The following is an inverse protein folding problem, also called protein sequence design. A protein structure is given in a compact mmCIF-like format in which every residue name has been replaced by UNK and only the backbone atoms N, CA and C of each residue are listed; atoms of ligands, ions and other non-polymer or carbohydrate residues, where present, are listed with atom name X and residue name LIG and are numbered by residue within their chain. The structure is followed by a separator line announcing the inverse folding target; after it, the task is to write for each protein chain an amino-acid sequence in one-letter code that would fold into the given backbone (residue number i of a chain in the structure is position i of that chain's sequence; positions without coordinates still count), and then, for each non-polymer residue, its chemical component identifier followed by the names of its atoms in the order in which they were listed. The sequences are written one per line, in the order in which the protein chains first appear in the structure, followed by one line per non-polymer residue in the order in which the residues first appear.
data_IF_847559644966
#
_entry.id   IF_847559644966
#
_cell.length_a   1.000
_cell.length_b   1.000
_cell.length_c   1.000
_cell.angle_alpha   90.00
_cell.angle_beta   90.00
_cell.angle_gamma   90.00
#
_symmetry.space_group_name_H-M   'P 1'
#
loop_
_entity.id
_entity.type
_entity.pdbx_description
1 polymer ?
#
# COMPACT_ATOMS: atom_id res chain seq x y z
N UNK A 1 16.01 2.01 7.06
CA UNK A 1 15.81 0.85 5.82
C UNK A 1 14.65 1.19 5.29
N UNK A 2 14.25 1.39 3.89
CA UNK A 2 13.81 1.95 3.39
C UNK A 2 12.30 0.75 3.83
N UNK A 3 11.15 1.27 3.85
CA UNK A 3 10.03 0.28 3.90
C UNK A 3 8.66 0.28 2.88
N UNK A 4 8.07 -0.37 2.11
CA UNK A 4 7.30 -0.19 1.33
C UNK A 4 5.66 -0.24 2.64
N UNK A 5 4.96 0.97 2.53
CA UNK A 5 3.49 0.87 3.14
C UNK A 5 2.55 1.04 2.42
N UNK A 6 2.13 0.02 2.52
CA UNK A 6 0.36 -0.59 1.95
C UNK A 6 -0.14 -0.48 2.56
N UNK A 7 -1.45 0.95 2.22
CA UNK A 7 -2.36 1.59 2.99
C UNK A 7 -3.93 0.97 2.13
N UNK A 8 -4.76 0.56 3.02
CA UNK A 8 -5.77 0.22 2.48
C UNK A 8 -6.78 1.22 2.89
N UNK A 9 -7.25 1.99 1.34
CA UNK A 9 -8.45 2.78 1.55
C UNK A 9 -9.19 3.24 0.76
N UNK A 10 -9.78 1.85 1.08
CA UNK A 10 -11.18 1.47 0.37
C UNK A 10 -12.40 2.46 0.42
N UNK A 11 -11.88 2.93 1.38
CA UNK A 11 -12.97 3.94 1.98
C UNK A 11 -12.93 5.21 0.95
N UNK A 12 -11.59 5.58 0.25
CA UNK A 12 -11.10 6.73 -0.32
C UNK A 12 -10.94 8.21 0.06
N UNK A 13 -10.58 7.72 1.12
CA UNK A 13 -10.52 9.17 2.53
C UNK A 13 -8.63 9.41 2.48
N UNK A 14 -7.38 8.26 1.69
CA UNK A 14 -6.22 9.20 1.89
C UNK A 14 -6.11 10.16 0.62
N UNK A 15 -5.03 11.15 1.26
CA UNK A 15 -4.43 11.62 -0.11
C UNK A 15 -3.84 11.03 -0.85
N UNK A 16 -4.21 11.16 -1.78
CA UNK A 16 -3.33 10.42 -3.17
C UNK A 16 -2.01 11.02 -3.71
N UNK A 17 -1.70 12.42 -3.31
CA UNK A 17 -0.33 13.18 -3.39
C UNK A 17 0.99 12.18 -3.05
N UNK A 18 1.79 12.18 -4.16
CA UNK A 18 2.98 11.16 -3.67
C UNK A 18 2.98 9.87 -3.18
N UNK A 19 1.90 9.31 -3.41
CA UNK A 19 1.93 7.70 -3.75
C UNK A 19 1.69 6.78 -4.88
N UNK A 20 1.94 5.87 -4.82
CA UNK A 20 1.18 4.92 -5.95
C UNK A 20 -0.23 4.71 -5.17
N UNK A 21 -1.24 4.60 -6.76
CA UNK A 21 -2.82 4.16 -5.96
C UNK A 21 -2.78 2.99 -7.48
N UNK A 22 -3.93 1.89 -6.58
CA UNK A 22 -4.22 0.97 -6.84
C UNK A 22 -5.82 1.29 -6.95
N UNK A 23 -6.78 1.73 -8.14
CA UNK A 23 -7.69 1.81 -7.78
C UNK A 23 -9.09 0.62 -8.67
N UNK A 24 -7.91 -0.47 -9.53
CA UNK A 24 -8.92 -1.59 -10.04
C UNK A 24 -7.75 -2.61 -10.01
N UNK A 25 -8.22 -3.52 -10.19
CA UNK A 25 -6.91 -5.17 -10.56
C UNK A 25 -6.14 -4.37 -11.88
N UNK A 26 -6.77 -3.72 -12.97
CA UNK A 26 -5.55 -3.17 -13.64
C UNK A 26 -4.55 -2.39 -13.98
N UNK A 27 -4.21 -1.56 -12.72
CA UNK A 27 -3.31 -1.10 -12.20
C UNK A 27 -2.51 -1.46 -11.86
N UNK A 28 -3.23 -3.07 -10.63
CA UNK A 28 -2.35 -3.94 -9.95
C UNK A 28 -0.66 -4.15 -10.37
N UNK A 29 -1.66 -4.49 -11.13
CA UNK A 29 0.56 -5.24 -11.88
C UNK A 29 1.10 -4.50 -12.21
N UNK A 30 1.46 -3.34 -12.85
CA UNK A 30 2.10 -2.32 -12.35
C UNK A 30 2.55 -2.01 -11.55
N UNK A 31 1.62 -1.02 -10.36
CA UNK A 31 2.37 -0.74 -9.05
C UNK A 31 2.72 -2.13 -8.29
N UNK A 32 2.33 -3.38 -8.40
CA UNK A 32 3.19 -4.66 -8.14
C UNK A 32 4.44 -4.76 -8.53
N UNK A 33 4.92 -4.47 -9.66
CA UNK A 33 6.20 -4.47 -10.21
C UNK A 33 6.79 -3.20 -9.97
N UNK A 34 6.34 -2.11 -9.33
CA UNK A 34 7.14 -0.85 -9.14
C UNK A 34 7.56 -1.33 -7.50
N UNK A 35 6.45 -1.50 -6.50
CA UNK A 35 6.45 -2.51 -5.24
C UNK A 35 8.08 -3.16 -4.88
N UNK A 36 7.71 -4.05 -6.24
CA UNK A 36 8.65 -5.19 -5.94
C UNK A 36 10.25 -4.70 -6.53
N UNK A 37 10.14 -3.84 -7.28
CA UNK A 37 11.28 -3.17 -7.60
C UNK A 37 11.69 -2.02 -6.59
N UNK A 38 11.09 -1.11 -5.62
CA UNK A 38 11.58 -0.60 -4.91
C UNK A 38 11.75 -1.46 -3.32
N UNK A 39 11.84 -2.59 -3.44
CA UNK A 39 11.55 -3.45 -2.25
C UNK A 39 13.29 -3.86 -2.58
N UNK A 40 13.61 -4.07 -3.50
CA UNK A 40 15.39 -4.56 -4.12
C UNK A 40 15.94 -3.00 -4.05
N UNK A 41 15.66 -1.95 -4.88
CA UNK A 41 16.21 -0.91 -4.13
C UNK A 41 16.73 0.06 -3.70
N UNK A 42 15.82 -0.60 -2.39
CA UNK A 42 15.65 -0.34 -1.04
C UNK A 42 15.19 1.41 -1.16
N UNK A 43 14.16 1.22 -1.77
CA UNK A 43 13.63 2.42 -1.79
C UNK A 43 12.18 2.51 -0.70
N UNK A 44 12.08 3.53 -0.31
CA UNK A 44 10.20 3.53 0.69
C UNK A 44 9.61 4.00 -0.39
N UNK A 45 8.42 3.87 -0.04
CA UNK A 45 7.14 3.52 -1.15
C UNK A 45 5.56 3.49 -0.31
N UNK A 46 5.23 4.71 -0.90
CA UNK A 46 3.83 4.59 -0.01
C UNK A 46 2.68 4.10 -1.22
N UNK A 47 2.15 3.19 -0.87
CA UNK A 47 1.01 2.46 -1.56
C UNK A 47 -0.52 2.54 -1.11
N UNK A 48 -1.44 3.43 -1.81
CA UNK A 48 -2.73 3.70 -1.74
C UNK A 48 -3.48 2.54 -2.24
N UNK A 49 -4.20 2.16 -1.14
CA UNK A 49 -4.96 0.34 -2.18
C UNK A 49 -6.67 1.06 -1.97
N UNK A 50 -7.16 0.81 -2.78
CA UNK A 50 -8.90 1.52 -3.01
C UNK A 50 -9.48 -0.08 -2.93
N UNK A 51 -8.88 -1.21 -3.70
CA UNK A 51 -9.58 -1.97 -4.66
C UNK A 51 -9.19 -3.29 -3.17
N UNK A 52 -10.13 -3.41 -3.05
CA UNK A 52 -10.26 -4.48 -1.79
C UNK A 52 -9.33 -5.95 -1.41
N UNK A 53 -10.01 -6.47 -2.79
CA UNK A 53 -8.85 -7.98 -3.49
C UNK A 53 -7.98 -7.83 -3.70
N UNK A 54 -7.13 -6.62 -4.39
CA UNK A 54 -5.77 -5.70 -4.82
C UNK A 54 -4.67 -5.95 -3.33
N UNK A 55 -5.78 -4.76 -2.65
CA UNK A 55 -5.26 -5.11 -0.82
C UNK A 55 -4.79 -6.49 -0.23
N UNK A 56 -6.33 -7.47 -0.32
CA UNK A 56 -5.47 -8.78 -0.13
C UNK A 56 -4.05 -9.39 -0.39
N UNK A 57 -4.09 -9.14 -2.01
CA UNK A 57 -3.02 -9.83 -2.62
C UNK A 57 -1.84 -8.96 -1.72
N UNK A 58 -1.24 -8.06 -1.94
CA UNK A 58 -0.85 -6.82 -1.44
C UNK A 58 -0.35 -7.35 0.11
N UNK A 59 -0.80 -7.38 1.08
CA UNK A 59 -0.76 -8.19 2.03
C UNK A 59 -0.07 -9.22 2.47
N UNK A 60 -0.41 -10.17 1.81
CA UNK A 60 0.85 -11.36 1.53
C UNK A 60 2.23 -11.03 1.43
N UNK A 61 2.52 -9.54 0.71
CA UNK A 61 4.06 -9.56 0.65
C UNK A 61 4.87 -9.29 2.13
N UNK A 62 3.76 -8.86 2.88
CA UNK A 62 4.34 -9.13 4.11
C UNK A 62 4.83 -10.26 4.70
N UNK A 63 4.18 -11.55 4.09
CA UNK A 63 4.69 -12.52 4.76
C UNK A 63 6.19 -12.99 4.13
N UNK A 64 5.97 -12.71 2.58
CA UNK A 64 7.19 -13.03 1.74
C UNK A 64 8.34 -12.44 1.82
N UNK A 65 8.23 -10.95 2.31
CA UNK A 65 9.42 -10.48 2.60
C UNK A 65 9.59 -10.04 3.79
N UNK A 66 8.93 -9.89 4.83
CA UNK A 66 8.99 -9.63 6.75
C UNK A 66 8.52 -7.93 6.89
N UNK A 67 8.27 -7.87 8.03
CA UNK A 67 7.51 -6.81 8.67
C UNK A 67 8.33 -5.29 9.19
N UNK A 68 9.61 -5.74 8.77
CA UNK A 68 10.38 -4.70 8.35
C UNK A 68 10.90 -4.16 6.91
N UNK A 69 10.42 -4.60 5.99
CA UNK A 69 10.47 -4.07 4.72
C UNK A 69 8.81 -3.45 4.28
N UNK A 70 7.70 -4.46 4.57
CA UNK A 70 6.69 -4.01 4.46
C UNK A 70 5.73 -4.01 5.28
N UNK A 71 4.74 -2.65 5.83
CA UNK A 71 4.04 -2.01 6.55
C UNK A 71 2.34 -2.14 6.27
N UNK A 72 1.65 -2.01 6.86
CA UNK A 72 0.29 -2.14 6.48
C UNK A 72 -0.32 -1.37 7.13
N UNK A 73 -1.25 -0.65 6.91
CA UNK A 73 -2.53 0.25 7.60
C UNK A 73 -3.68 0.36 6.72
N UNK A 74 -4.87 0.61 7.45
CA UNK A 74 -6.02 0.50 7.48
C UNK A 74 -6.56 1.75 7.55
N UNK A 75 -7.25 2.70 6.64
CA UNK A 75 -7.42 3.90 6.47
C UNK A 75 -9.14 3.10 6.81
N UNK A 76 -9.94 3.35 7.89
CA UNK A 76 -11.09 3.69 8.05
C UNK A 76 -11.83 4.82 8.73
N UNK A 77 -12.67 5.26 8.17
CA UNK A 77 -13.38 6.51 9.17
C UNK A 77 -13.28 6.94 10.19
N UNK A 78 -12.91 6.06 11.05
CA UNK A 78 -12.78 6.01 12.70
C UNK A 78 -11.39 6.15 12.53
N UNK A 79 -10.44 5.60 11.88
CA UNK A 79 -8.95 6.11 12.44
C UNK A 79 -8.47 7.36 11.63
N UNK A 80 -9.19 8.12 11.01
CA UNK A 80 -8.97 9.16 10.47
C UNK A 80 -9.74 10.10 11.30
N UNK A 81 -10.51 10.07 11.76
CA UNK A 81 -11.14 10.94 12.88
C UNK A 81 -10.58 11.15 14.05
N UNK A 82 -9.56 9.95 14.35
CA UNK A 82 -8.56 9.84 15.84
C UNK A 82 -7.40 10.69 15.53
N UNK A 83 -7.14 11.05 14.21
CA UNK A 83 -5.80 11.65 13.90
C UNK A 83 -5.55 13.45 13.84
N UNK A 84 -7.15 13.93 13.11
CA UNK A 84 -7.04 15.43 13.75
C UNK A 84 -7.70 15.50 14.87
#
# INVERSE_FOLDING_TARGET
MAAISIINDNFKLGDTKDKLVIDSIFNYVDVYAQIVGALYDNVSLDVLVRDSACFTWLSRLKEQYGSEYVKIYINTPRNILKQK
#
